data_IF_526819548578
#
_entry.id   IF_526819548578
#
_cell.length_a   1.000
_cell.length_b   1.000
_cell.length_c   1.000
_cell.angle_alpha   90.00
_cell.angle_beta   90.00
_cell.angle_gamma   90.00
#
_symmetry.space_group_name_H-M   'P 1'
#
loop_
_entity.id
_entity.type
_entity.pdbx_description
1 polymer ?
#
# COMPACT_ATOMS: atom_id res chain seq x y z
N UNK A 1 22.97 12.32 -40.62
CA UNK A 1 23.25 11.19 -40.05
C UNK A 1 22.41 10.16 -39.91
N UNK A 2 22.88 9.10 -41.10
CA UNK A 2 21.77 7.92 -41.40
C UNK A 2 21.65 6.90 -39.97
N UNK A 3 20.50 6.54 -39.45
CA UNK A 3 19.67 6.06 -38.36
C UNK A 3 20.99 4.79 -38.77
N UNK A 4 20.78 4.16 -37.17
CA UNK A 4 21.81 2.73 -37.39
C UNK A 4 20.42 1.71 -37.82
N UNK A 5 18.87 2.22 -37.97
CA UNK A 5 17.70 1.64 -38.29
C UNK A 5 17.12 1.46 -39.91
N UNK A 6 17.73 2.50 -40.35
CA UNK A 6 18.00 2.86 -41.57
C UNK A 6 18.85 1.54 -42.03
N UNK A 7 20.09 1.82 -41.88
CA UNK A 7 21.22 0.88 -42.72
C UNK A 7 20.81 -0.58 -42.43
N UNK A 8 19.62 -1.00 -40.94
CA UNK A 8 19.43 -2.33 -40.68
C UNK A 8 18.26 -2.65 -42.17
N UNK A 9 17.40 -1.91 -42.31
CA UNK A 9 16.29 -1.72 -43.33
C UNK A 9 16.62 -2.13 -44.37
N UNK A 10 17.97 -1.50 -45.17
CA UNK A 10 18.53 -1.29 -46.70
C UNK A 10 19.13 -2.55 -46.62
N UNK A 11 20.18 -3.20 -45.04
CA UNK A 11 20.79 -4.55 -45.35
C UNK A 11 19.73 -5.72 -45.75
N UNK A 12 18.53 -5.30 -44.98
CA UNK A 12 17.20 -6.59 -45.02
C UNK A 12 16.51 -6.64 -46.54
N UNK A 13 16.57 -5.45 -47.41
CA UNK A 13 15.92 -5.15 -48.65
C UNK A 13 17.22 -6.18 -49.61
N UNK A 14 18.09 -6.47 -49.46
CA UNK A 14 19.03 -6.88 -50.53
C UNK A 14 19.51 -8.50 -49.65
N UNK A 15 18.35 -8.91 -48.88
CA UNK A 15 18.58 -10.37 -48.88
C UNK A 15 17.26 -11.27 -49.33
N UNK A 16 17.46 -12.41 -49.24
CA UNK A 16 16.14 -13.23 -49.72
C UNK A 16 15.14 -13.20 -48.78
N UNK A 17 13.81 -13.75 -49.10
CA UNK A 17 12.53 -13.53 -48.71
C UNK A 17 12.56 -14.35 -47.11
N UNK A 18 13.59 -15.60 -47.36
CA UNK A 18 13.47 -16.21 -45.90
C UNK A 18 14.51 -16.10 -45.17
N UNK A 19 15.74 -14.84 -45.62
CA UNK A 19 16.82 -14.95 -44.50
C UNK A 19 15.74 -13.54 -44.24
N UNK A 20 15.35 -12.41 -44.82
CA UNK A 20 14.29 -11.36 -44.07
C UNK A 20 13.91 -12.10 -43.10
N UNK A 21 12.53 -13.18 -43.55
CA UNK A 21 11.74 -13.78 -42.24
C UNK A 21 12.98 -13.74 -40.91
N UNK A 22 13.74 -14.67 -40.95
CA UNK A 22 14.58 -14.60 -40.32
C UNK A 22 15.31 -13.51 -39.03
N UNK A 23 15.51 -12.44 -39.58
CA UNK A 23 16.36 -11.66 -39.28
C UNK A 23 15.53 -10.63 -38.58
N UNK A 24 14.19 -10.30 -39.55
CA UNK A 24 12.99 -10.10 -38.74
C UNK A 24 12.42 -10.31 -37.40
N UNK A 25 12.01 -11.37 -37.28
CA UNK A 25 12.01 -12.38 -35.94
C UNK A 25 13.00 -12.81 -35.28
N UNK A 26 14.34 -12.38 -35.84
CA UNK A 26 15.00 -12.08 -34.74
C UNK A 26 16.06 -11.21 -34.25
N UNK A 27 14.83 -9.37 -34.75
CA UNK A 27 15.51 -8.36 -34.69
C UNK A 27 14.09 -7.92 -33.62
N UNK A 28 12.68 -8.63 -33.48
CA UNK A 28 11.97 -8.70 -32.89
C UNK A 28 11.79 -9.24 -31.66
N UNK A 29 12.36 -10.88 -31.51
CA UNK A 29 11.94 -11.45 -30.18
C UNK A 29 13.15 -12.14 -30.18
N UNK A 30 14.56 -11.96 -30.46
CA UNK A 30 15.99 -12.03 -30.02
C UNK A 30 15.90 -13.84 -29.61
N UNK A 31 16.71 -14.64 -29.78
CA UNK A 31 17.09 -15.69 -29.09
C UNK A 31 18.24 -16.31 -29.57
N UNK A 32 17.86 -17.92 -29.15
CA UNK A 32 18.90 -19.10 -29.69
C UNK A 32 18.40 -19.23 -31.61
N UNK A 33 19.71 -19.97 -32.64
CA UNK A 33 19.24 -20.30 -34.16
C UNK A 33 18.27 -21.21 -33.40
N UNK A 34 18.10 -22.42 -32.79
CA UNK A 34 17.22 -23.31 -32.25
C UNK A 34 16.28 -22.94 -32.33
N UNK A 35 15.99 -21.91 -31.12
CA UNK A 35 14.93 -21.54 -30.71
C UNK A 35 13.97 -20.88 -32.13
N UNK A 36 14.67 -19.55 -33.05
CA UNK A 36 14.51 -19.55 -34.25
C UNK A 36 13.91 -20.20 -35.14
N UNK A 37 14.99 -21.34 -35.65
CA UNK A 37 14.52 -22.65 -36.40
C UNK A 37 13.30 -23.19 -36.17
N UNK A 38 12.90 -23.61 -34.62
CA UNK A 38 11.63 -24.27 -34.46
C UNK A 38 10.47 -23.38 -34.51
N UNK A 39 10.79 -21.84 -34.30
CA UNK A 39 9.45 -20.99 -34.45
C UNK A 39 9.01 -20.72 -35.90
N UNK A 40 9.96 -21.05 -36.89
CA UNK A 40 9.61 -20.35 -38.69
C UNK A 40 10.00 -21.76 -39.26
N UNK A 41 10.23 -23.35 -38.79
CA UNK A 41 10.22 -24.28 -39.30
C UNK A 41 10.75 -24.16 -40.46
N UNK A 42 12.43 -23.56 -39.66
CA UNK A 42 13.65 -23.96 -40.87
C UNK A 42 14.63 -24.48 -40.01
N UNK A 43 15.51 -25.24 -40.54
CA UNK A 43 16.82 -25.83 -40.27
C UNK A 43 17.72 -24.43 -39.19
N UNK A 44 18.26 -24.86 -38.20
CA UNK A 44 19.45 -23.84 -37.44
C UNK A 44 20.66 -24.00 -38.37
N UNK A 45 20.92 -24.66 -39.43
CA UNK A 45 22.21 -24.09 -40.32
C UNK A 45 21.39 -22.37 -41.08
N UNK A 46 20.48 -23.12 -41.76
CA UNK A 46 19.57 -21.48 -42.42
C UNK A 46 19.57 -20.02 -41.63
N UNK A 47 19.54 -20.46 -40.05
CA UNK A 47 19.34 -19.43 -39.07
C UNK A 47 20.70 -19.17 -38.78
N UNK A 48 21.45 -20.01 -38.55
CA UNK A 48 22.87 -19.52 -38.86
C UNK A 48 23.66 -18.76 -40.11
N UNK A 49 23.57 -18.94 -41.24
CA UNK A 49 23.68 -18.60 -42.40
C UNK A 49 23.34 -16.94 -42.68
N UNK A 50 21.86 -17.13 -42.35
CA UNK A 50 21.37 -15.88 -42.19
C UNK A 50 21.56 -14.93 -41.28
N UNK A 51 21.80 -15.37 -40.30
CA UNK A 51 22.42 -14.21 -39.34
C UNK A 51 23.73 -13.88 -39.12
N UNK A 52 24.74 -15.06 -40.26
CA UNK A 52 26.05 -14.36 -40.17
C UNK A 52 26.23 -13.67 -41.02
N UNK A 53 25.53 -13.86 -42.57
CA UNK A 53 25.05 -13.15 -43.74
C UNK A 53 24.86 -11.78 -43.75
N UNK A 54 23.74 -10.94 -42.28
CA UNK A 54 23.31 -10.29 -41.98
C UNK A 54 24.33 -9.25 -41.17
N UNK A 55 25.36 -10.06 -40.56
CA UNK A 55 26.43 -8.97 -39.70
C UNK A 55 27.46 -9.29 -40.13
N UNK A 56 27.59 -9.97 -41.78
CA UNK A 56 28.94 -9.41 -43.00
C UNK A 56 28.48 -8.25 -43.52
N UNK A 57 26.85 -8.27 -44.19
CA UNK A 57 26.28 -6.74 -44.63
C UNK A 57 26.65 -5.72 -43.85
N UNK A 58 26.25 -5.89 -42.47
CA UNK A 58 26.38 -4.89 -41.72
C UNK A 58 27.97 -4.60 -40.91
N UNK A 59 28.47 -4.93 -41.23
CA UNK A 59 30.05 -4.83 -41.07
C UNK A 59 30.72 -4.08 -43.06
N UNK A 60 30.72 -4.44 -43.73
CA UNK A 60 30.55 -3.80 -44.88
C UNK A 60 30.20 -2.39 -44.46
N UNK A 61 29.12 -1.87 -44.08
CA UNK A 61 28.50 -0.65 -43.97
C UNK A 61 29.32 -0.05 -42.49
N UNK A 62 30.44 -0.33 -41.89
CA UNK A 62 30.84 0.01 -40.90
C UNK A 62 29.81 0.08 -39.88
N UNK A 63 29.08 -0.81 -39.63
CA UNK A 63 27.75 -0.75 -38.24
C UNK A 63 28.64 -1.85 -37.66
N UNK A 64 28.96 -1.88 -36.20
CA UNK A 64 29.48 -2.26 -35.11
C UNK A 64 28.23 -3.46 -34.38
N UNK A 65 28.52 -5.07 -35.01
CA UNK A 65 27.68 -6.08 -34.62
C UNK A 65 27.98 -6.51 -33.81
N UNK A 66 28.66 -5.77 -32.56
CA UNK A 66 28.96 -6.21 -31.47
C UNK A 66 27.53 -6.38 -30.60
N UNK A 67 26.64 -5.28 -30.62
CA UNK A 67 25.23 -5.40 -30.04
C UNK A 67 24.56 -6.44 -30.53
N UNK A 68 24.58 -6.92 -31.56
CA UNK A 68 23.67 -8.41 -32.14
C UNK A 68 23.69 -9.91 -30.92
N UNK A 69 25.63 -9.84 -31.08
CA UNK A 69 25.73 -11.09 -30.16
C UNK A 69 24.97 -11.09 -28.46
N UNK A 70 25.02 -10.05 -27.92
CA UNK A 70 24.19 -9.29 -26.74
C UNK A 70 22.69 -9.94 -26.78
N UNK A 71 22.33 -10.18 -27.49
CA UNK A 71 20.38 -10.43 -27.84
C UNK A 71 20.17 -11.90 -27.51
N UNK A 72 21.03 -12.44 -26.92
CA UNK A 72 20.88 -13.83 -26.50
C UNK A 72 19.61 -13.47 -25.12
N UNK A 73 18.67 -14.02 -25.59
CA UNK A 73 17.42 -14.32 -24.82
C UNK A 73 16.94 -13.66 -23.26
N UNK A 74 16.33 -12.45 -23.51
CA UNK A 74 15.72 -11.91 -22.35
C UNK A 74 15.06 -12.73 -21.47
N UNK A 75 14.57 -14.07 -21.86
CA UNK A 75 14.20 -14.77 -21.28
C UNK A 75 14.51 -16.28 -20.73
N UNK A 76 15.93 -16.31 -21.26
CA UNK A 76 16.57 -17.38 -20.95
C UNK A 76 18.22 -17.68 -20.37
N UNK A 77 18.40 -17.37 -19.49
CA UNK A 77 19.35 -17.09 -18.18
C UNK A 77 18.52 -18.03 -17.45
N UNK A 78 18.44 -19.26 -17.85
CA UNK A 78 18.37 -20.53 -16.86
C UNK A 78 19.88 -20.60 -16.00
N UNK A 79 20.00 -20.09 -14.68
CA UNK A 79 21.33 -19.93 -13.71
C UNK A 79 21.95 -21.40 -13.75
N UNK A 80 22.98 -21.54 -14.39
CA UNK A 80 24.22 -22.21 -13.60
C UNK A 80 25.27 -22.16 -14.38
N UNK A 81 26.10 -21.70 -12.59
CA UNK A 81 27.12 -20.91 -12.84
C UNK A 81 28.30 -21.99 -13.25
N UNK A 82 29.43 -21.14 -14.28
CA UNK A 82 30.70 -21.81 -13.90
C UNK A 82 31.44 -21.13 -14.31
N UNK A 83 32.24 -20.51 -12.97
CA UNK A 83 34.35 -20.18 -13.44
C UNK A 83 34.64 -19.85 -14.97
N UNK A 84 34.45 -17.85 -14.44
CA UNK A 84 35.60 -17.39 -14.96
C UNK A 84 35.78 -16.04 -14.15
N UNK A 85 36.94 -17.06 -13.24
CA UNK A 85 37.34 -15.76 -12.43
C UNK A 85 37.37 -14.66 -12.92
N UNK A 86 36.85 -13.35 -12.79
CA UNK A 86 37.13 -12.06 -13.03
C UNK A 86 36.83 -12.03 -11.54
N UNK A 87 37.68 -12.05 -10.66
CA UNK A 87 38.00 -11.03 -9.26
C UNK A 87 37.58 -9.34 -9.54
N UNK A 88 36.32 -9.33 -9.11
CA UNK A 88 35.85 -7.94 -8.59
C UNK A 88 35.69 -8.28 -7.85
N UNK A 89 36.30 -7.44 -7.00
CA UNK A 89 36.38 -7.36 -5.28
C UNK A 89 34.84 -6.60 -4.61
N UNK A 90 34.27 -7.77 -3.91
CA UNK A 90 33.16 -7.94 -3.55
C UNK A 90 32.78 -6.33 -2.69
N UNK A 91 33.45 -5.84 -2.10
CA UNK A 91 33.01 -4.33 -2.04
C UNK A 91 33.29 -3.30 -2.46
N UNK A 92 33.71 -3.33 -3.70
CA UNK A 92 33.13 -2.44 -4.95
C UNK A 92 31.83 -2.27 -5.35
N UNK A 93 30.78 -3.58 -5.63
CA UNK A 93 30.04 -4.16 -5.89
C UNK A 93 28.72 -3.77 -4.88
N UNK A 94 29.41 -4.29 -3.31
CA UNK A 94 28.13 -3.57 -2.55
C UNK A 94 28.14 -2.06 -2.09
N UNK A 95 28.95 -1.55 -2.71
CA UNK A 95 29.02 0.06 -2.77
C UNK A 95 28.60 1.11 -3.33
N UNK A 96 28.63 -0.04 -4.82
CA UNK A 96 27.77 0.38 -6.27
C UNK A 96 26.63 0.54 -5.79
N UNK A 97 26.15 -0.90 -5.67
CA UNK A 97 24.75 -1.25 -4.78
C UNK A 97 24.28 -0.78 -4.36
N UNK A 98 24.59 0.04 -2.77
CA UNK A 98 23.95 0.72 -1.76
C UNK A 98 23.88 1.87 -2.20
N UNK A 99 25.27 2.92 -2.84
CA UNK A 99 25.25 4.11 -2.96
C UNK A 99 24.64 4.28 -3.91
N UNK A 100 24.17 3.93 -5.46
CA UNK A 100 23.65 3.94 -6.31
C UNK A 100 22.01 3.30 -6.99
N UNK A 101 22.22 2.17 -6.63
CA UNK A 101 21.20 1.60 -7.12
C UNK A 101 19.93 1.43 -5.56
N UNK A 102 20.64 1.38 -4.84
CA UNK A 102 19.76 1.51 -3.45
C UNK A 102 18.87 2.55 -3.34
N UNK A 103 19.21 4.23 -3.58
CA UNK A 103 18.41 5.45 -3.62
C UNK A 103 17.39 5.36 -4.59
N UNK A 104 18.02 4.56 -5.94
CA UNK A 104 17.46 4.94 -7.09
C UNK A 104 15.69 4.37 -6.94
N UNK A 105 16.09 2.85 -6.42
CA UNK A 105 14.78 1.86 -6.29
C UNK A 105 14.29 2.51 -5.01
N UNK A 106 14.79 3.41 -3.78
CA UNK A 106 14.12 4.00 -2.98
C UNK A 106 13.46 5.08 -3.05
N UNK A 107 13.43 6.40 -4.18
CA UNK A 107 12.93 6.68 -5.15
C UNK A 107 11.55 6.25 -5.76
N UNK A 108 12.04 5.21 -6.55
CA UNK A 108 11.22 5.02 -7.78
C UNK A 108 9.66 4.21 -6.77
N UNK A 109 10.54 3.63 -5.52
CA UNK A 109 9.18 3.13 -4.66
C UNK A 109 8.68 3.94 -3.69
N UNK A 110 9.09 5.24 -3.55
CA UNK A 110 8.52 6.47 -2.86
C UNK A 110 7.47 7.05 -3.56
N UNK A 111 7.90 7.27 -4.91
CA UNK A 111 6.80 7.75 -6.13
C UNK A 111 5.79 6.87 -6.48
N UNK A 112 5.39 5.74 -6.12
CA UNK A 112 4.74 4.89 -6.51
C UNK A 112 3.69 4.51 -5.50
N UNK A 113 4.39 4.67 -4.23
CA UNK A 113 4.01 4.66 -2.61
C UNK A 113 2.83 6.44 -2.53
N UNK A 114 3.78 7.34 -2.76
CA UNK A 114 2.85 8.30 -3.18
C UNK A 114 1.39 8.53 -4.00
N UNK A 115 1.81 8.21 -5.14
CA UNK A 115 0.69 8.27 -5.79
C UNK A 115 -0.30 7.13 -5.43
N UNK A 116 -0.03 6.03 -5.12
CA UNK A 116 -0.97 4.85 -4.56
C UNK A 116 -1.66 5.79 -3.00
N UNK A 117 -1.04 6.19 -2.42
CA UNK A 117 -1.39 6.74 -1.12
C UNK A 117 -2.64 7.88 -1.50
N UNK A 118 -2.04 8.76 -2.69
CA UNK A 118 -2.83 9.82 -3.32
C UNK A 118 -4.13 9.55 -3.80
N UNK A 119 -4.42 8.42 -4.41
CA UNK A 119 -5.45 7.88 -4.95
C UNK A 119 -6.16 7.13 -3.73
N UNK A 120 -5.83 6.74 -2.83
CA UNK A 120 -6.56 6.37 -1.49
C UNK A 120 -7.36 7.57 -1.34
N UNK A 121 -6.05 8.88 -0.45
CA UNK A 121 -6.91 9.71 0.06
C UNK A 121 -7.84 9.93 -0.95
N UNK A 122 -8.09 10.41 -2.12
CA UNK A 122 -8.76 11.05 -2.72
C UNK A 122 -9.93 10.49 -2.74
N UNK A 123 -10.19 8.72 -2.90
CA UNK A 123 -11.22 8.05 -2.87
C UNK A 123 -11.57 8.44 -1.41
N UNK A 124 -10.73 8.21 -0.04
CA UNK A 124 -11.17 8.91 1.65
C UNK A 124 -11.81 10.03 1.46
N UNK A 125 -11.08 11.45 0.84
CA UNK A 125 -11.68 12.90 1.17
C UNK A 125 -13.08 12.57 0.32
N UNK A 126 -13.34 11.80 -1.30
CA UNK A 126 -14.95 11.84 -1.41
C UNK A 126 -15.92 10.84 0.00
N UNK A 127 -15.39 9.95 0.74
CA UNK A 127 -16.25 9.62 1.47
C UNK A 127 -16.55 10.57 3.02
N UNK A 128 -15.13 11.46 3.57
CA UNK A 128 -15.26 12.03 4.63
C UNK A 128 -15.99 13.46 4.11
N UNK A 129 -16.63 14.20 3.39
CA UNK A 129 -17.07 15.27 2.96
C UNK A 129 -18.74 15.06 3.41
N UNK A 130 -18.74 13.84 3.85
CA UNK A 130 -20.51 13.68 4.17
C UNK A 130 -19.91 13.89 5.82
N UNK A 131 -18.58 13.59 6.51
CA UNK A 131 -18.80 13.43 7.96
C UNK A 131 -17.75 14.51 7.99
N UNK A 132 -17.59 15.64 7.80
CA UNK A 132 -17.48 16.91 8.41
C UNK A 132 -15.58 16.82 9.31
N UNK A 133 -14.82 15.79 9.18
CA UNK A 133 -13.17 16.13 9.60
C UNK A 133 -12.46 16.62 8.55
N UNK A 134 -11.70 17.65 8.41
CA UNK A 134 -10.95 17.82 7.16
C UNK A 134 -9.00 17.21 8.48
N UNK A 135 -8.84 16.44 8.39
CA UNK A 135 -7.54 16.48 8.15
C UNK A 135 -6.21 16.45 7.07
N UNK A 136 -5.90 17.65 6.74
CA UNK A 136 -4.97 18.04 6.05
C UNK A 136 -3.68 16.83 5.81
N UNK A 137 -3.44 15.83 4.89
CA UNK A 137 -2.38 15.00 5.54
C UNK A 137 -0.80 15.40 4.66
N UNK A 138 -0.80 16.69 4.08
CA UNK A 138 -0.10 17.26 3.62
C UNK A 138 0.84 18.18 4.43
N UNK A 139 0.90 18.17 5.76
CA UNK A 139 1.83 18.90 6.55
C UNK A 139 1.49 18.02 7.95
N UNK A 140 1.14 16.60 8.19
CA UNK A 140 1.51 15.72 9.54
C UNK A 140 2.93 16.06 9.43
N UNK A 141 3.34 17.30 10.44
CA UNK A 141 4.50 17.25 11.33
C UNK A 141 4.34 16.11 12.39
N UNK A 142 5.39 16.02 12.87
CA UNK A 142 4.84 14.69 14.38
C UNK A 142 4.89 15.13 15.36
N UNK A 143 5.01 16.83 15.39
CA UNK A 143 4.47 17.56 16.25
C UNK A 143 2.94 17.80 16.21
N UNK A 144 2.33 17.69 15.28
CA UNK A 144 0.63 17.84 15.35
C UNK A 144 0.21 16.23 15.64
N UNK A 145 0.64 15.21 15.24
CA UNK A 145 0.18 14.03 15.82
C UNK A 145 0.36 14.01 17.32
N UNK A 146 1.93 14.53 17.80
CA UNK A 146 1.93 14.42 19.55
C UNK A 146 1.04 15.43 19.96
N UNK A 147 0.71 16.41 19.55
CA UNK A 147 -0.54 17.62 20.25
C UNK A 147 -1.82 16.63 19.76
N UNK A 148 -1.96 16.10 18.70
CA UNK A 148 -3.09 15.18 18.92
C UNK A 148 -3.54 14.01 19.63
N UNK A 149 -2.44 13.46 19.75
CA UNK A 149 -2.26 12.29 20.44
C UNK A 149 -2.30 12.83 22.21
N UNK A 150 -1.96 13.73 22.39
CA UNK A 150 -1.79 14.22 23.99
C UNK A 150 -3.01 15.24 24.34
N UNK A 151 -3.39 15.70 23.23
CA UNK A 151 -5.06 16.14 23.69
C UNK A 151 -6.11 15.11 23.87
N UNK A 152 -6.27 13.97 23.12
CA UNK A 152 -6.99 12.69 22.66
C UNK A 152 -6.64 12.17 24.56
N UNK A 153 -5.44 11.56 24.51
CA UNK A 153 -4.74 11.09 26.23
C UNK A 153 -5.73 11.99 27.08
N UNK A 154 -5.21 13.50 27.21
CA UNK A 154 -6.20 14.52 28.22
C UNK A 154 -7.54 14.00 28.02
N UNK A 155 -8.25 14.31 27.40
CA UNK A 155 -9.46 14.11 27.08
C UNK A 155 -9.93 12.66 27.41
N UNK A 156 -8.91 11.48 27.58
CA UNK A 156 -9.19 10.14 28.15
C UNK A 156 -9.00 10.40 29.96
N UNK A 157 -8.05 11.31 30.11
CA UNK A 157 -7.77 11.14 31.47
C UNK A 157 -8.91 12.37 32.10
N UNK A 158 -9.64 13.19 31.61
CA UNK A 158 -10.52 14.01 31.94
C UNK A 158 -11.88 13.22 31.94
N UNK A 159 -12.36 12.26 30.88
CA UNK A 159 -13.46 11.27 31.04
C UNK A 159 -13.49 10.04 32.25
N UNK A 160 -11.54 9.77 32.34
CA UNK A 160 -11.88 8.78 33.92
C UNK A 160 -11.75 9.41 34.98
N UNK A 161 -11.48 10.94 35.07
CA UNK A 161 -11.62 12.18 35.99
C UNK A 161 -13.11 11.83 36.66
N UNK A 162 -14.15 11.83 35.49
CA UNK A 162 -15.30 12.18 35.80
C UNK A 162 -16.39 11.24 35.83
N UNK A 163 -16.10 9.69 35.33
CA UNK A 163 -16.25 8.53 35.39
C UNK A 163 -15.90 8.53 36.89
N UNK A 164 -14.83 8.58 37.71
CA UNK A 164 -14.20 8.33 39.03
C UNK A 164 -15.12 8.85 40.40
N UNK A 165 -15.58 10.42 39.66
CA UNK A 165 -16.12 11.20 39.70
C UNK A 165 -17.58 11.20 40.50
N UNK A 166 -18.56 10.22 39.03
CA UNK A 166 -19.66 9.75 38.87
C UNK A 166 -19.84 8.48 40.18
N UNK A 167 -18.55 7.61 40.26
CA UNK A 167 -18.64 6.74 40.77
C UNK A 167 -18.71 6.49 42.51
N UNK A 168 -17.56 7.65 42.69
CA UNK A 168 -17.99 8.72 43.74
C UNK A 168 -19.15 9.30 44.66
N UNK A 169 -19.61 9.59 43.49
CA UNK A 169 -21.01 10.37 44.36
C UNK A 169 -22.52 8.96 44.17
N UNK A 170 -22.22 7.98 43.11
CA UNK A 170 -22.85 6.71 43.41
C UNK A 170 -22.81 6.50 44.58
N UNK A 171 -21.32 6.13 44.97
CA UNK A 171 -20.72 5.56 46.29
C UNK A 171 -21.31 6.04 47.48
N UNK A 172 -21.34 7.51 47.40
CA UNK A 172 -22.15 8.65 48.51
C UNK A 172 -23.50 8.52 48.03
N UNK A 173 -24.02 7.80 47.18
CA UNK A 173 -25.55 7.98 47.27
C UNK A 173 -25.86 6.79 48.01
N UNK A 174 -25.48 5.20 48.12
CA UNK A 174 -25.81 4.53 48.65
C UNK A 174 -25.18 4.54 50.09
N UNK A 175 -24.69 5.65 50.56
CA UNK A 175 -24.93 5.72 52.32
C UNK A 175 -26.16 6.61 52.45
N UNK A 176 -27.06 6.91 51.53
CA UNK A 176 -28.70 7.22 52.18
C UNK A 176 -29.71 6.11 51.86
N UNK A 177 -29.46 4.98 52.13
CA UNK A 177 -29.58 3.57 51.76
C UNK A 177 -30.01 2.61 53.04
N UNK A 178 -29.14 3.08 53.89
CA UNK A 178 -28.97 2.45 55.21
C UNK A 178 -28.91 3.13 56.59
N UNK A 179 -30.10 3.80 56.67
CA UNK A 179 -30.70 3.68 57.75
C UNK A 179 -32.06 4.24 58.18
N UNK A 180 -33.05 3.32 58.18
CA UNK A 180 -34.42 3.41 59.42
C UNK A 180 -34.87 2.34 59.01
N UNK A 181 -34.55 1.22 60.08
CA UNK A 181 -35.42 0.53 60.75
C UNK A 181 -36.65 1.47 61.37
N UNK A 182 -37.68 0.74 62.00
CA UNK A 182 -38.30 1.33 62.68
C UNK A 182 -40.08 2.39 61.95
N UNK A 183 -41.24 2.10 61.93
CA UNK A 183 -42.49 2.70 61.51
C UNK A 183 -42.79 3.82 62.02
N UNK A 184 -42.75 5.10 61.60
CA UNK A 184 -43.37 6.18 61.48
C UNK A 184 -43.52 6.45 59.86
N UNK A 185 -44.77 7.04 59.86
CA UNK A 185 -44.95 7.65 58.49
C UNK A 185 -44.72 9.31 58.39
N UNK A 186 -43.38 9.15 56.85
CA UNK A 186 -42.91 10.91 57.05
C UNK A 186 -43.19 11.90 56.54
N UNK A 187 -43.73 12.62 57.28
CA UNK A 187 -44.22 13.76 57.23
C UNK A 187 -43.42 14.81 56.18
N UNK A 188 -44.04 15.34 55.43
CA UNK A 188 -43.80 16.03 53.78
C UNK A 188 -42.98 16.61 54.34
N UNK A 189 -41.89 17.04 54.83
CA UNK A 189 -40.62 17.59 54.72
C UNK A 189 -39.58 17.32 55.14
N UNK A 190 -39.43 15.66 55.25
CA UNK A 190 -38.17 14.99 54.94
C UNK A 190 -38.52 14.48 53.56
N UNK A 191 -38.87 15.26 52.19
CA UNK A 191 -38.93 14.68 51.17
C UNK A 191 -37.50 15.67 50.23
N UNK A 192 -36.71 15.46 49.98
CA UNK A 192 -36.12 15.95 49.19
C UNK A 192 -36.91 17.20 47.73
N UNK A 193 -36.24 18.22 47.50
CA UNK A 193 -37.33 19.61 47.14
C UNK A 193 -37.57 19.39 45.86
N UNK A 194 -36.73 18.18 44.81
CA UNK A 194 -37.51 18.13 43.43
C UNK A 194 -38.25 16.95 43.68
N UNK A 195 -38.77 16.46 44.80
CA UNK A 195 -39.93 15.21 44.56
C UNK A 195 -41.12 16.43 45.38
N UNK A 196 -40.91 17.44 45.96
CA UNK A 196 -41.94 17.74 46.20
C UNK A 196 -43.10 18.71 45.17
N UNK A 197 -43.88 18.08 44.95
CA UNK A 197 -45.04 18.86 43.71
C UNK A 197 -44.76 17.78 42.89
N UNK A 198 -44.41 16.83 42.61
CA UNK A 198 -44.17 16.09 41.65
C UNK A 198 -45.56 15.16 41.37
N UNK A 199 -46.27 15.33 40.58
CA UNK A 199 -47.51 14.83 40.25
C UNK A 199 -48.03 13.28 40.33
N UNK A 200 -46.54 12.70 39.55
CA UNK A 200 -46.47 11.22 39.81
C UNK A 200 -46.57 9.93 41.14
N UNK A 201 -46.44 11.14 42.36
CA UNK A 201 -46.00 10.68 43.79
C UNK A 201 -47.24 10.16 44.13
N UNK A 202 -47.96 11.23 44.39
CA UNK A 202 -49.78 10.73 44.11
C UNK A 202 -50.25 9.24 43.95
N UNK A 203 -49.63 9.29 42.32
CA UNK A 203 -50.38 8.10 41.45
C UNK A 203 -49.30 6.66 42.10
N UNK A 204 -48.63 6.63 42.68
CA UNK A 204 -47.58 5.75 43.41
C UNK A 204 -47.78 5.59 44.64
N UNK A 205 -48.43 6.44 45.34
CA UNK A 205 -48.66 5.92 46.45
C UNK A 205 -50.20 5.62 46.47
N UNK A 206 -51.47 5.88 45.68
CA UNK A 206 -52.69 4.95 45.05
C UNK A 206 -52.44 3.68 44.67
N UNK A 207 -50.98 3.16 43.53
CA UNK A 207 -50.98 1.84 43.36
C UNK A 207 -50.68 1.07 44.65
N UNK A 208 -49.77 1.64 45.66
CA UNK A 208 -49.00 0.91 46.49
C UNK A 208 -50.23 0.30 48.07
N UNK A 209 -50.99 1.40 47.76
CA UNK A 209 -52.49 1.10 48.63
C UNK A 209 -53.40 0.43 48.63
N UNK A 210 -53.24 -0.54 47.47
CA UNK A 210 -54.13 -1.55 47.14
C UNK A 210 -53.68 -2.95 48.46
N UNK A 211 -55.09 -2.61 48.86
CA UNK A 211 -54.78 -4.03 50.01
C UNK A 211 -54.47 -5.25 48.96
N UNK A 212 -53.93 -6.37 49.88
CA UNK A 212 -53.94 -7.54 49.26
C UNK A 212 -54.80 -8.33 49.18
N UNK A 213 -55.22 -8.86 47.79
CA UNK A 213 -56.04 -9.80 47.63
C UNK A 213 -55.45 -11.14 47.94
N UNK A 214 -56.03 -11.29 49.58
CA UNK A 214 -56.13 -12.92 49.75
C UNK A 214 -56.87 -13.97 48.95
N UNK A 215 -56.41 -14.83 48.60
CA UNK A 215 -57.06 -16.17 48.00
C UNK A 215 -56.85 -16.95 49.52
#
# INVERSE_FOLDING_TARGET
MISIAEHEREVLSEMTKTEQRIISYYLENGGSAKSIAKALGVSERTVYKALYLFRRKLRERGIDTSKLYLRSTTEARSIHPNKSELRCEGKDLEEIISKRILPIILEQVRMVLHEELRKIFAKKKMLTDKSGFKINFEKVNEESLLSALSSLNRSIQELNRNILHLVSLLDKNDFLSEDNEIGTAPTAKALPSFIRGNPWMEVLRTKNSSPSIKY
#
